data_IF_984960173649
#
_entry.id   IF_984960173649
#
_cell.length_a   1.000
_cell.length_b   1.000
_cell.length_c   1.000
_cell.angle_alpha   90.00
_cell.angle_beta   90.00
_cell.angle_gamma   90.00
#
_symmetry.space_group_name_H-M   'P 1'
#
loop_
_entity.id
_entity.type
_entity.pdbx_description
1 polymer ?
#
# COMPACT_ATOMS: atom_id res chain seq x y z
N UNK A 1 12.18 1.81 -11.80
CA UNK A 1 11.71 2.40 -10.32
C UNK A 1 11.66 1.87 -9.40
N UNK A 2 11.68 2.02 -8.52
CA UNK A 2 11.89 1.60 -7.03
C UNK A 2 10.91 1.81 -6.15
N UNK A 3 10.13 0.61 -5.86
CA UNK A 3 8.50 0.39 -5.93
C UNK A 3 8.38 -0.43 -4.66
N UNK A 4 7.86 0.67 -3.31
CA UNK A 4 7.79 -0.46 -2.41
C UNK A 4 5.88 -0.43 -2.43
N UNK A 5 5.84 -2.07 -2.58
CA UNK A 5 4.39 -2.59 -2.45
C UNK A 5 3.52 -3.05 -0.97
N UNK A 6 2.84 -2.59 -0.89
CA UNK A 6 1.93 -3.11 0.76
C UNK A 6 0.93 -3.69 0.42
N UNK A 7 1.16 -5.23 0.27
CA UNK A 7 0.00 -6.53 0.05
C UNK A 7 -1.39 -5.81 1.31
N UNK A 8 -2.16 -6.18 0.52
CA UNK A 8 -3.65 -6.35 1.59
C UNK A 8 -3.73 -7.29 2.46
N UNK A 9 -4.89 -7.62 2.84
CA UNK A 9 -5.38 -8.45 4.10
C UNK A 9 -5.50 -9.53 3.58
N UNK A 10 -4.72 -10.97 4.61
CA UNK A 10 -4.69 -12.41 4.15
C UNK A 10 -3.79 -12.49 2.86
N UNK A 11 -2.89 -11.54 2.08
CA UNK A 11 -2.49 -11.38 0.79
C UNK A 11 -1.10 -11.25 1.75
N UNK A 12 -0.06 -12.26 0.49
CA UNK A 12 1.36 -12.52 0.97
C UNK A 12 2.55 -11.87 -0.22
N UNK A 13 3.58 -11.52 0.34
CA UNK A 13 4.53 -10.99 -0.61
C UNK A 13 4.79 -11.79 -2.01
N UNK A 14 5.09 -11.34 -2.81
CA UNK A 14 5.18 -11.82 -4.26
C UNK A 14 3.85 -12.84 -4.87
N UNK A 15 2.62 -12.34 -4.37
CA UNK A 15 1.58 -12.05 -5.76
C UNK A 15 1.67 -11.30 -6.88
N UNK A 16 -0.06 -11.38 -7.43
CA UNK A 16 -0.23 -11.09 -8.58
C UNK A 16 0.70 -9.39 -9.11
N UNK A 17 0.82 -8.40 -8.27
CA UNK A 17 0.09 -7.35 -8.70
C UNK A 17 1.88 -7.30 -8.33
N UNK A 18 2.79 -7.42 -7.25
CA UNK A 18 4.42 -6.62 -7.00
C UNK A 18 5.01 -7.65 -8.46
N UNK A 19 4.68 -9.38 -8.80
CA UNK A 19 4.95 -9.76 -9.77
C UNK A 19 5.16 -8.75 -10.78
N UNK A 20 3.94 -8.93 -11.47
CA UNK A 20 3.42 -7.89 -12.77
C UNK A 20 4.46 -6.41 -12.61
N UNK A 21 4.58 -5.89 -11.59
CA UNK A 21 5.60 -5.00 -11.53
C UNK A 21 7.46 -5.14 -12.17
N UNK A 22 7.52 -6.19 -11.60
CA UNK A 22 8.98 -6.64 -11.28
C UNK A 22 9.17 -6.70 -12.79
N UNK A 23 7.91 -7.97 -13.34
CA UNK A 23 8.13 -8.40 -15.10
C UNK A 23 8.37 -6.79 -16.27
N UNK A 24 7.95 -5.84 -15.47
CA UNK A 24 7.51 -4.62 -15.81
C UNK A 24 9.06 -3.81 -16.00
N UNK A 25 10.16 -4.46 -15.07
CA UNK A 25 11.55 -3.56 -14.87
C UNK A 25 11.81 -2.88 -13.71
N UNK A 26 10.48 -3.23 -12.51
CA UNK A 26 10.64 -2.00 -11.49
C UNK A 26 11.30 -3.14 -10.51
N UNK A 27 12.25 -2.50 -9.75
CA UNK A 27 12.24 -2.82 -8.64
C UNK A 27 11.26 -2.44 -7.81
N UNK A 28 10.78 -3.79 -7.01
CA UNK A 28 9.67 -3.92 -5.93
C UNK A 28 10.11 -4.41 -4.19
N UNK A 29 10.09 -3.39 -3.76
CA UNK A 29 10.28 -3.91 -2.13
C UNK A 29 8.82 -4.16 -1.61
N UNK A 30 8.56 -5.64 -1.52
CA UNK A 30 7.25 -6.15 -0.78
C UNK A 30 7.46 -6.86 0.74
N UNK A 31 7.18 -6.08 1.56
CA UNK A 31 7.40 -6.70 2.74
C UNK A 31 6.52 -7.71 3.30
N UNK A 32 6.71 -8.66 4.16
CA UNK A 32 5.40 -9.23 4.60
C UNK A 32 4.56 -8.38 5.68
N UNK A 33 3.97 -8.17 5.57
CA UNK A 33 2.64 -7.58 6.95
C UNK A 33 2.02 -8.68 7.52
N UNK A 34 1.48 -8.00 8.55
CA UNK A 34 0.78 -9.10 9.49
C UNK A 34 -0.30 -8.76 9.50
N UNK A 35 -1.40 -9.60 8.94
CA UNK A 35 -2.64 -9.61 8.37
C UNK A 35 -3.57 -8.70 10.06
N UNK A 36 -3.13 -9.86 10.99
CA UNK A 36 -3.97 -9.75 12.28
C UNK A 36 -3.44 -8.20 13.39
N UNK A 37 -2.46 -7.88 12.82
CA UNK A 37 -1.62 -6.30 14.18
C UNK A 37 -1.21 -5.43 12.86
N UNK A 38 -2.29 -4.46 12.65
CA UNK A 38 -2.11 -3.51 12.13
C UNK A 38 -1.48 -2.41 12.33
N UNK A 39 -0.65 -2.15 13.28
CA UNK A 39 0.68 -1.59 13.91
C UNK A 39 1.40 -2.16 13.70
N UNK A 40 1.83 -3.27 13.50
CA UNK A 40 2.63 -3.79 13.80
C UNK A 40 3.21 -4.07 12.21
N UNK A 41 1.89 -3.62 11.18
CA UNK A 41 2.82 -3.88 9.87
C UNK A 41 2.69 -2.56 9.32
N UNK A 42 1.92 -1.22 9.90
CA UNK A 42 2.88 -0.10 9.96
C UNK A 42 4.33 0.30 10.23
N UNK A 43 4.26 -0.44 11.06
CA UNK A 43 6.31 -0.22 11.69
C UNK A 43 7.09 -1.22 10.12
N UNK A 44 6.66 -2.33 10.15
CA UNK A 44 7.15 -3.29 8.84
C UNK A 44 7.49 -2.12 7.90
N UNK A 45 6.04 -1.36 7.45
CA UNK A 45 6.49 -1.07 6.51
C UNK A 45 6.68 0.29 6.50
N UNK A 46 6.87 1.20 7.38
CA UNK A 46 7.71 2.14 7.96
C UNK A 46 8.90 1.77 7.52
N UNK A 47 9.67 0.88 8.09
CA UNK A 47 11.14 0.76 8.02
C UNK A 47 11.44 0.35 6.59
N UNK A 48 10.92 -0.84 5.71
CA UNK A 48 11.14 -1.05 4.59
C UNK A 48 10.72 0.70 3.81
N UNK A 49 10.21 1.38 3.96
CA UNK A 49 10.68 2.77 3.37
C UNK A 49 11.58 3.69 3.85
N UNK A 50 12.01 3.51 4.95
CA UNK A 50 12.91 4.44 5.41
C UNK A 50 14.47 4.03 4.62
N UNK A 51 14.63 2.21 5.07
CA UNK A 51 16.00 1.55 4.38
C UNK A 51 16.05 1.56 2.73
N UNK A 52 14.55 0.95 2.23
CA UNK A 52 14.52 1.37 0.75
C UNK A 52 14.63 2.52 -0.15
N UNK A 53 13.98 3.39 0.58
CA UNK A 53 14.06 4.65 -0.24
C UNK A 53 13.04 4.96 -1.73
N UNK A 54 12.05 4.25 -1.64
CA UNK A 54 11.47 4.11 -2.83
C UNK A 54 10.97 5.55 -3.50
N UNK A 55 10.85 5.03 -4.96
CA UNK A 55 10.32 6.71 -5.64
C UNK A 55 8.64 6.58 -5.65
N UNK A 56 7.85 5.59 -5.15
CA UNK A 56 6.83 5.47 -5.24
C UNK A 56 6.48 4.45 -3.84
N UNK A 57 4.92 4.92 -3.48
CA UNK A 57 4.34 3.56 -3.25
C UNK A 57 2.88 3.40 -2.68
N UNK A 58 2.91 1.79 -3.06
CA UNK A 58 1.65 1.51 -3.95
C UNK A 58 1.14 0.49 -2.36
N UNK A 59 -0.09 1.10 -2.36
CA UNK A 59 -0.73 0.11 -1.19
C UNK A 59 -2.42 -0.72 -1.69
N UNK A 60 -2.49 -1.88 -1.62
CA UNK A 60 -3.77 -2.65 -2.02
C UNK A 60 -3.88 -2.90 -0.77
N UNK A 61 -5.91 -2.42 -1.02
CA UNK A 61 -6.40 -3.00 -0.07
C UNK A 61 -6.20 -2.62 1.33
N UNK A 62 -5.92 -3.12 2.27
CA UNK A 62 -5.42 -2.55 3.90
C UNK A 62 -4.26 -2.16 3.66
N UNK A 63 -3.46 -2.71 2.71
CA UNK A 63 -1.78 -2.23 2.50
C UNK A 63 -2.01 -0.77 2.05
N UNK A 64 -2.92 -0.23 1.48
CA UNK A 64 -3.71 1.12 1.05
C UNK A 64 -4.15 1.97 2.90
N UNK A 65 -4.02 1.34 3.35
CA UNK A 65 -4.23 2.19 4.60
C UNK A 65 -3.32 2.16 5.76
N UNK A 66 -2.28 1.20 5.11
CA UNK A 66 -0.82 0.76 5.69
C UNK A 66 -0.04 1.84 5.23
N UNK A 67 -0.47 2.15 3.97
CA UNK A 67 0.53 3.29 3.33
C UNK A 67 0.31 5.08 3.76
N UNK A 68 -1.17 4.91 4.08
CA UNK A 68 -1.72 5.89 4.44
C UNK A 68 -1.10 6.71 5.64
N UNK A 69 -1.08 5.75 6.24
CA UNK A 69 -0.36 5.93 8.01
C UNK A 69 0.75 5.64 8.37
N UNK A 70 2.09 5.91 6.99
CA UNK A 70 3.39 5.92 7.23
C UNK A 70 3.76 7.51 6.79
N UNK A 71 4.69 7.50 7.18
CA UNK A 71 5.74 8.71 6.67
C UNK A 71 6.06 8.54 5.12
N UNK A 72 5.26 8.91 4.19
CA UNK A 72 6.18 9.29 3.08
C UNK A 72 6.73 10.67 2.54
N UNK A 73 6.80 11.69 3.49
CA UNK A 73 7.37 12.49 2.66
C UNK A 73 6.87 13.24 2.24
N UNK A 74 7.80 13.63 0.59
CA UNK A 74 6.92 13.47 -0.81
C UNK A 74 6.86 13.07 -2.14
N UNK A 75 7.00 11.23 -0.97
CA UNK A 75 7.06 10.14 -2.43
C UNK A 75 5.08 10.11 -2.23
N UNK A 76 4.85 9.75 -3.75
CA UNK A 76 3.29 9.90 -4.34
C UNK A 76 3.34 8.30 -3.66
N UNK A 77 2.02 8.21 -3.79
CA UNK A 77 1.45 7.07 -2.95
C UNK A 77 0.21 7.01 -4.17
N UNK A 78 0.40 5.26 -4.49
CA UNK A 78 -0.66 4.56 -5.36
C UNK A 78 -1.58 3.85 -4.76
N UNK A 79 -3.21 3.78 -4.04
CA UNK A 79 -3.85 3.20 -3.08
C UNK A 79 -4.41 2.83 -4.25
N UNK A 80 -4.55 1.24 -4.15
CA UNK A 80 -5.42 0.40 -5.20
C UNK A 80 -6.71 -0.48 -4.15
N UNK A 81 -7.80 0.24 -4.33
CA UNK A 81 -8.89 -0.53 -3.61
C UNK A 81 -8.59 -0.36 -2.13
N UNK A 82 -8.39 0.69 -1.51
CA UNK A 82 -8.41 0.93 -0.88
C UNK A 82 -8.66 0.88 0.55
N UNK A 83 -8.91 0.36 2.13
CA UNK A 83 -9.67 -0.09 2.68
C UNK A 83 -9.31 1.26 4.45
N UNK A 84 -8.92 1.70 4.00
CA UNK A 84 -9.14 2.97 5.20
C UNK A 84 -9.42 3.23 6.18
N UNK A 85 -11.26 3.37 5.67
CA UNK A 85 -12.48 2.97 6.62
C UNK A 85 -12.13 2.44 7.66
N UNK A 86 -12.20 1.00 7.08
CA UNK A 86 -12.08 -0.11 7.40
C UNK A 86 -10.58 -0.57 8.85
N UNK A 87 -10.09 0.02 8.55
CA UNK A 87 -8.24 -0.60 8.91
C UNK A 87 -7.87 0.45 9.49
N UNK A 88 -7.33 1.78 9.01
CA UNK A 88 -7.07 2.98 9.64
C UNK A 88 -6.93 4.28 10.15
N UNK A 89 -6.60 4.56 10.79
CA UNK A 89 -6.67 5.90 11.85
C UNK A 89 -6.87 7.45 11.18
N UNK A 90 -6.11 7.21 9.32
CA UNK A 90 -5.58 7.93 8.65
C UNK A 90 -7.05 8.60 8.50
N UNK A 91 -7.95 9.49 8.15
CA UNK A 91 -9.15 10.20 7.50
C UNK A 91 -8.90 11.23 6.52
N UNK A 92 -7.66 11.44 5.99
CA UNK A 92 -7.02 12.58 4.92
C UNK A 92 -6.39 12.16 4.31
N UNK A 93 -6.56 12.36 3.25
CA UNK A 93 -5.67 12.17 2.61
C UNK A 93 -4.45 12.63 2.28
N UNK A 94 -3.04 12.27 2.02
CA UNK A 94 -1.92 13.03 1.89
C UNK A 94 -1.63 13.73 0.38
N UNK A 95 -0.91 14.21 0.04
CA UNK A 95 -0.34 15.58 -0.77
C UNK A 95 -0.21 14.24 -2.19
N UNK A 96 0.08 14.08 -3.17
CA UNK A 96 0.42 13.67 -4.49
C UNK A 96 0.19 12.27 -4.00
N UNK A 97 -1.88 11.88 -3.86
CA UNK A 97 -2.35 10.57 -3.64
C UNK A 97 -2.94 9.96 -5.07
N UNK A 98 -2.56 8.98 -5.59
CA UNK A 98 -3.81 8.48 -6.85
C UNK A 98 -4.11 7.27 -6.18
N UNK A 99 -5.29 7.31 -6.47
CA UNK A 99 -6.77 6.52 -5.96
C UNK A 99 -7.01 5.51 -6.91
N UNK A 100 -6.86 4.41 -7.11
CA UNK A 100 -7.69 3.48 -7.83
C UNK A 100 -8.38 2.55 -7.45
N UNK A 101 -9.74 2.09 -7.73
CA UNK A 101 -10.58 0.99 -7.54
C UNK A 101 -11.57 0.38 -8.40
N UNK A 102 -11.77 -1.03 -8.42
CA UNK A 102 -12.14 -1.58 -9.52
C UNK A 102 -13.47 -1.26 -9.75
N UNK A 103 -14.55 -1.01 -10.15
CA UNK A 103 -16.10 -1.15 -10.37
C UNK A 103 -16.34 -2.35 -10.28
N UNK A 104 -15.40 -3.84 -9.73
CA UNK A 104 -16.57 -4.61 -9.88
C UNK A 104 -15.56 -5.22 -8.56
N UNK A 105 -15.15 -4.38 -8.01
CA UNK A 105 -15.11 -4.52 -6.00
C UNK A 105 -16.15 -4.64 -5.01
N UNK A 106 -17.33 -5.74 -4.91
CA UNK A 106 -18.30 -5.35 -4.53
C UNK A 106 -17.89 -4.99 -2.57
N UNK A 107 -16.53 -5.20 -2.37
CA UNK A 107 -16.19 -5.20 -1.23
C UNK A 107 -16.38 -3.80 -0.52
N UNK A 108 -15.70 -3.08 -1.45
CA UNK A 108 -15.30 -1.40 -1.11
C UNK A 108 -16.32 -0.70 -1.93
N UNK A 109 -16.99 -0.33 -1.26
CA UNK A 109 -18.04 1.20 -1.20
C UNK A 109 -16.93 2.15 -1.18
N UNK A 110 -16.59 2.53 -1.42
CA UNK A 110 -15.28 3.72 -1.52
C UNK A 110 -16.41 4.92 -1.96
N UNK A 111 -16.56 6.06 -1.21
CA UNK A 111 -17.05 7.04 -1.93
C UNK A 111 -16.10 7.93 -2.40
N UNK A 112 -15.80 8.11 -3.26
CA UNK A 112 -14.34 8.64 -4.76
C UNK A 112 -15.02 10.37 -4.62
#
# INVERSE_FOLDING_TARGET
MRILFLHGYQSQPGGVKPTFLRQHGHEVLNPALLSEDFEASVRIAQQAFDEGEPEVVVGSSRGGAVAMSIDTGDVPLVLIAPAWKRWGAATTVKAAVTILHSEHDEQLHLPV
#
